data_IF_607234383432
#
_entry.id   IF_607234383432
#
_cell.length_a   1.000
_cell.length_b   1.000
_cell.length_c   1.000
_cell.angle_alpha   90.00
_cell.angle_beta   90.00
_cell.angle_gamma   90.00
#
_symmetry.space_group_name_H-M   'P 1'
#
loop_
_entity.id
_entity.type
_entity.pdbx_description
1 polymer ?
#
# COMPACT_ATOMS: atom_id res chain seq x y z
N UNK A 1 -33.26 18.74 39.45
CA UNK A 1 -33.32 17.43 39.01
C UNK A 1 -32.24 17.38 37.93
N UNK A 2 -30.80 16.62 38.57
CA UNK A 2 -29.52 16.61 37.63
C UNK A 2 -30.07 15.56 36.43
N UNK A 3 -30.29 15.84 35.24
CA UNK A 3 -30.37 14.99 34.00
C UNK A 3 -29.55 14.94 33.12
N UNK A 4 -29.20 13.74 32.31
CA UNK A 4 -27.72 13.62 31.74
C UNK A 4 -26.43 13.25 32.43
N UNK A 5 -25.32 12.67 32.26
CA UNK A 5 -24.39 11.92 32.67
C UNK A 5 -24.01 11.97 33.90
N UNK A 6 -24.67 13.00 35.07
CA UNK A 6 -24.62 13.32 36.55
C UNK A 6 -25.74 12.58 36.87
N UNK A 7 -26.68 12.23 36.49
CA UNK A 7 -27.70 11.54 37.40
C UNK A 7 -27.72 10.14 38.46
N UNK A 8 -28.38 10.34 39.13
CA UNK A 8 -28.12 9.01 40.03
C UNK A 8 -28.43 7.77 39.17
N UNK A 9 -28.08 6.64 39.78
CA UNK A 9 -27.69 5.19 38.58
C UNK A 9 -27.35 4.68 37.99
N UNK A 10 -26.12 5.78 37.30
CA UNK A 10 -24.98 5.21 36.03
C UNK A 10 -23.96 4.88 36.78
N UNK A 11 -23.59 3.73 36.16
CA UNK A 11 -21.73 3.23 36.66
C UNK A 11 -20.68 4.67 36.38
N UNK A 12 -20.40 4.64 37.72
CA UNK A 12 -18.81 5.64 37.30
C UNK A 12 -18.04 4.73 36.63
N UNK A 13 -17.51 5.08 35.64
CA UNK A 13 -16.63 4.46 34.85
C UNK A 13 -15.72 5.33 34.50
N UNK A 14 -14.34 5.23 35.06
CA UNK A 14 -13.27 6.39 34.94
C UNK A 14 -12.47 6.09 33.11
N UNK A 15 -12.43 5.07 32.60
CA UNK A 15 -12.22 4.71 31.70
C UNK A 15 -12.76 5.43 30.99
N UNK A 16 -11.53 6.19 30.07
CA UNK A 16 -11.60 6.72 28.59
C UNK A 16 -11.85 5.72 27.33
N UNK A 17 -11.82 4.73 27.48
CA UNK A 17 -12.23 3.50 26.68
C UNK A 17 -12.54 2.12 26.99
N UNK A 18 -13.39 1.46 26.94
CA UNK A 18 -13.67 0.43 27.33
C UNK A 18 -13.85 -0.90 26.00
N UNK A 19 -12.99 -0.52 24.96
CA UNK A 19 -12.64 -1.18 24.03
C UNK A 19 -11.23 -1.90 24.89
N UNK A 20 -11.56 -3.43 24.54
CA UNK A 20 -10.37 -4.72 24.84
C UNK A 20 -10.36 -5.15 23.37
N UNK A 21 -10.75 -5.09 22.68
CA UNK A 21 -10.32 -5.61 21.28
C UNK A 21 -9.35 -5.11 20.54
N UNK A 22 -8.81 -5.82 20.06
CA UNK A 22 -7.26 -5.80 18.78
C UNK A 22 -7.98 -4.31 17.93
N UNK A 23 -8.77 -3.76 17.98
CA UNK A 23 -9.17 -2.70 16.82
C UNK A 23 -7.61 -2.61 15.92
N UNK A 24 -6.81 -2.27 16.15
CA UNK A 24 -5.60 -1.84 15.42
C UNK A 24 -5.22 -2.53 14.44
N UNK A 25 -5.42 -3.70 14.48
CA UNK A 25 -4.97 -4.98 13.42
C UNK A 25 -5.27 -4.66 12.21
N UNK A 26 -6.59 -4.77 12.04
CA UNK A 26 -7.38 -4.19 10.94
C UNK A 26 -6.66 -3.16 9.73
N UNK A 27 -6.30 -1.90 10.27
CA UNK A 27 -5.53 -0.70 9.53
C UNK A 27 -3.92 -1.11 9.53
N UNK A 28 -3.10 -2.44 10.52
CA UNK A 28 -1.97 -2.08 10.64
C UNK A 28 -2.13 -2.85 9.07
N UNK A 29 -2.44 -4.05 9.09
CA UNK A 29 -2.46 -4.89 8.65
C UNK A 29 -2.31 -4.40 7.15
N UNK A 30 -3.49 -3.89 6.85
CA UNK A 30 -3.73 -2.65 5.66
C UNK A 30 -2.25 -1.62 5.07
N UNK A 31 -1.57 -0.85 6.29
CA UNK A 31 -0.79 -0.08 5.94
C UNK A 31 0.28 -1.13 5.51
N UNK A 32 0.59 -1.89 6.05
CA UNK A 32 1.93 -3.09 6.14
C UNK A 32 1.66 -4.16 4.71
N UNK A 33 0.38 -4.11 4.08
CA UNK A 33 0.58 -4.84 2.66
C UNK A 33 0.99 -3.49 1.76
N UNK A 34 0.36 -2.39 2.07
CA UNK A 34 0.63 -1.23 1.28
C UNK A 34 2.33 -0.90 1.34
N UNK A 35 2.67 -0.90 2.24
CA UNK A 35 4.08 -0.58 2.49
C UNK A 35 5.04 -1.20 1.63
N UNK A 36 4.89 -2.67 2.07
CA UNK A 36 5.15 -3.70 1.09
C UNK A 36 5.30 -3.33 -0.44
N UNK A 37 3.91 -3.47 -1.09
CA UNK A 37 4.02 -3.40 -2.16
C UNK A 37 4.46 -1.87 -3.37
N UNK A 38 4.64 -0.86 -1.99
CA UNK A 38 5.46 0.61 -2.70
C UNK A 38 6.73 0.42 -2.62
N UNK A 39 7.18 -0.72 -1.38
CA UNK A 39 9.21 -0.99 -1.45
C UNK A 39 9.21 -1.92 -2.54
N UNK A 40 8.39 -2.88 -2.54
CA UNK A 40 8.53 -3.52 -3.66
C UNK A 40 8.41 -3.02 -5.34
N UNK A 41 7.13 -2.63 -5.54
CA UNK A 41 7.22 -1.97 -7.02
C UNK A 41 8.29 -0.82 -7.22
N UNK A 42 8.80 0.19 -5.84
CA UNK A 42 9.78 1.19 -6.24
C UNK A 42 11.06 0.16 -6.80
N UNK A 43 11.45 -0.97 -5.83
CA UNK A 43 12.59 -1.38 -6.46
C UNK A 43 12.37 -2.27 -7.95
N UNK A 44 11.23 -2.76 -8.04
CA UNK A 44 11.18 -3.18 -9.39
C UNK A 44 11.28 -2.69 -10.54
N UNK A 45 10.64 -1.09 -9.81
CA UNK A 45 11.02 -0.02 -11.26
C UNK A 45 11.80 0.63 -11.46
N UNK A 46 12.76 0.34 -10.47
CA UNK A 46 14.21 0.98 -10.45
C UNK A 46 15.73 -0.68 -10.70
N UNK A 47 14.83 -1.86 -10.61
CA UNK A 47 16.38 -2.64 -10.37
C UNK A 47 17.12 -2.74 -12.03
N UNK A 48 16.23 -2.39 -13.42
CA UNK A 48 17.04 -2.50 -14.49
C UNK A 48 17.41 -3.76 -15.13
N UNK A 49 16.71 -4.80 -13.83
CA UNK A 49 16.91 -6.33 -14.26
C UNK A 49 15.56 -7.07 -14.76
N UNK A 50 15.70 -7.84 -15.40
CA UNK A 50 14.41 -9.34 -15.46
C UNK A 50 13.61 -8.36 -16.40
N UNK A 51 13.20 -7.08 -17.04
CA UNK A 51 12.12 -6.40 -17.17
C UNK A 51 11.56 -6.78 -18.84
N UNK A 52 12.36 -7.42 -19.42
CA UNK A 52 12.18 -8.00 -20.81
C UNK A 52 12.15 -9.74 -20.92
N UNK A 53 11.69 -10.80 -21.62
CA UNK A 53 11.31 -12.10 -21.85
C UNK A 53 10.40 -11.89 -23.28
N UNK A 54 10.87 -12.11 -24.56
CA UNK A 54 10.07 -11.95 -25.77
C UNK A 54 8.55 -12.61 -26.11
N UNK A 55 7.38 -12.33 -25.79
CA UNK A 55 7.54 -10.62 -26.38
C UNK A 55 6.81 -10.39 -24.79
N UNK A 56 7.28 -10.50 -23.87
CA UNK A 56 6.04 -9.94 -22.65
C UNK A 56 7.63 -8.94 -22.28
N UNK A 57 6.73 -7.66 -21.65
CA UNK A 57 7.44 -6.45 -21.50
C UNK A 57 6.94 -6.57 -20.15
N UNK A 58 7.62 -5.94 -19.10
CA UNK A 58 7.21 -5.83 -17.43
C UNK A 58 6.16 -4.56 -17.62
N UNK A 59 5.41 -3.85 -17.19
CA UNK A 59 4.66 -3.02 -16.73
C UNK A 59 5.26 -1.55 -16.10
N UNK A 60 6.04 -1.96 -15.34
CA UNK A 60 6.90 -0.53 -15.26
C UNK A 60 8.21 0.27 -16.17
N UNK A 61 8.34 -0.78 -17.04
CA UNK A 61 9.38 -0.51 -18.47
C UNK A 61 8.04 -0.40 -19.74
N UNK A 62 6.83 -0.59 -19.83
CA UNK A 62 6.50 -0.07 -20.74
C UNK A 62 5.77 1.26 -21.21
N UNK A 63 5.95 1.60 -22.02
CA UNK A 63 6.39 1.20 -23.67
C UNK A 63 8.16 1.49 -23.20
N UNK A 64 8.72 1.21 -23.42
CA UNK A 64 10.19 0.90 -23.52
C UNK A 64 10.57 1.90 -24.62
N UNK A 65 10.64 3.56 -23.92
CA UNK A 65 11.04 4.64 -25.22
C UNK A 65 12.25 4.66 -24.83
N UNK A 66 13.19 4.23 -23.94
CA UNK A 66 14.30 4.77 -23.43
C UNK A 66 15.74 4.20 -24.45
N UNK A 67 17.03 4.71 -24.25
CA UNK A 67 18.11 4.49 -25.42
C UNK A 67 18.62 2.91 -24.50
N UNK A 68 18.34 2.74 -23.49
CA UNK A 68 18.34 1.22 -22.67
C UNK A 68 17.75 0.17 -22.69
N UNK A 69 16.84 0.16 -23.69
CA UNK A 69 15.97 -0.74 -23.92
C UNK A 69 16.52 -2.67 -24.71
N UNK A 70 16.57 -3.77 -24.26
CA UNK A 70 16.73 -4.42 -25.35
C UNK A 70 16.28 -4.34 -26.33
N UNK A 71 17.34 -5.11 -27.17
CA UNK A 71 16.92 -5.59 -28.71
C UNK A 71 15.57 -5.88 -28.51
N UNK A 72 14.32 -5.50 -29.44
CA UNK A 72 13.15 -5.88 -29.55
C UNK A 72 12.36 -6.01 -28.35
N UNK A 73 12.66 -5.32 -27.63
CA UNK A 73 11.60 -4.73 -26.10
C UNK A 73 10.60 -3.26 -26.77
N UNK A 74 11.29 -2.51 -27.70
CA UNK A 74 10.69 -1.22 -28.02
C UNK A 74 9.82 -1.44 -29.57
N UNK A 75 8.56 -2.24 -28.85
CA UNK A 75 7.36 -2.53 -29.93
C UNK A 75 7.06 -1.35 -30.83
N UNK A 76 6.99 -0.23 -30.67
CA UNK A 76 6.72 0.98 -30.63
C UNK A 76 8.00 2.26 -31.77
N UNK A 77 8.68 1.14 -31.39
CA UNK A 77 10.21 2.76 -31.32
C UNK A 77 10.55 3.42 -30.43
N UNK A 78 11.83 4.06 -30.81
CA UNK A 78 12.65 4.87 -29.80
C UNK A 78 12.13 6.40 -31.01
N UNK A 79 11.99 7.76 -30.06
CA UNK A 79 11.44 8.82 -30.88
C UNK A 79 13.06 9.34 -30.78
#
# INVERSE_FOLDING_TARGET
>A
MSTGVRGPGRAQIDAKTLRQDNWWIAPATTFVVFTAFVLYSSWRAFSGANFYAEPYLSPFYSPCLTDRCTDGAADLGTP
#
